data_IF_906032156363
#
_entry.id   IF_906032156363
#
_cell.length_a   1.000
_cell.length_b   1.000
_cell.length_c   1.000
_cell.angle_alpha   90.00
_cell.angle_beta   90.00
_cell.angle_gamma   90.00
#
_symmetry.space_group_name_H-M   'P 1'
#
loop_
_entity.id
_entity.type
_entity.pdbx_description
1 polymer ?
#
# COMPACT_ATOMS: atom_id res chain seq x y z
N UNK A 1 12.28 10.13 34.23
CA UNK A 1 11.21 9.45 34.75
C UNK A 1 10.97 8.14 35.23
N UNK A 2 10.80 7.61 36.41
CA UNK A 2 10.67 6.17 36.78
C UNK A 2 9.31 5.39 36.22
N UNK A 3 9.45 3.97 36.12
CA UNK A 3 8.31 3.44 35.32
C UNK A 3 7.05 3.74 35.54
N UNK A 4 6.65 3.88 37.08
CA UNK A 4 5.54 3.76 37.40
C UNK A 4 5.04 5.12 37.55
N UNK A 5 5.71 6.06 37.11
CA UNK A 5 5.10 7.74 37.12
C UNK A 5 5.28 7.47 35.64
N UNK A 6 5.81 6.88 34.49
CA UNK A 6 5.05 7.26 33.17
C UNK A 6 3.81 5.92 32.90
N UNK A 7 3.53 4.48 34.14
CA UNK A 7 2.22 4.22 34.08
C UNK A 7 1.39 4.82 34.57
N UNK A 8 1.44 5.36 35.72
CA UNK A 8 0.47 6.37 36.25
C UNK A 8 0.16 7.44 34.89
N UNK A 9 0.84 8.38 34.89
CA UNK A 9 0.99 9.52 33.72
C UNK A 9 0.31 9.04 32.37
N UNK A 10 -0.02 7.24 31.93
CA UNK A 10 -0.66 7.12 30.95
C UNK A 10 -2.22 6.52 31.39
N UNK A 11 -1.83 6.22 32.70
CA UNK A 11 -3.03 5.82 33.33
C UNK A 11 -4.24 6.99 33.29
N UNK A 12 -3.69 8.04 33.38
CA UNK A 12 -4.37 8.98 33.79
C UNK A 12 -4.62 9.88 32.63
N UNK A 13 -3.87 9.84 31.74
CA UNK A 13 -4.26 9.82 30.26
C UNK A 13 -5.65 9.82 29.25
N UNK A 14 -5.32 7.87 30.10
CA UNK A 14 -6.60 7.01 29.66
C UNK A 14 -7.69 7.35 30.17
N UNK A 15 -7.37 7.65 31.56
CA UNK A 15 -8.89 7.74 32.22
C UNK A 15 -9.16 9.22 31.45
N UNK A 16 -8.68 10.09 31.07
CA UNK A 16 -9.27 11.36 30.69
C UNK A 16 -9.35 11.56 29.45
N UNK A 17 -9.43 10.99 28.10
CA UNK A 17 -9.38 9.78 27.07
C UNK A 17 -10.61 9.49 27.32
N UNK A 18 -11.06 8.55 28.81
CA UNK A 18 -12.16 7.68 28.99
C UNK A 18 -13.43 8.26 29.65
N UNK A 19 -12.83 9.95 29.16
CA UNK A 19 -14.88 10.79 29.80
C UNK A 19 -14.90 11.61 28.07
N UNK A 20 -14.05 10.90 27.00
CA UNK A 20 -14.77 11.28 25.92
C UNK A 20 -16.22 11.07 25.55
N UNK A 21 -16.40 12.02 24.76
CA UNK A 21 -17.87 12.73 23.70
C UNK A 21 -18.04 11.28 22.53
N UNK A 22 -19.14 11.09 22.84
CA UNK A 22 -19.73 9.80 21.72
C UNK A 22 -19.10 9.47 20.54
N UNK A 23 -19.05 10.75 19.81
CA UNK A 23 -18.20 10.62 18.34
C UNK A 23 -16.73 9.91 18.48
N UNK A 24 -16.13 10.10 19.65
CA UNK A 24 -14.62 9.47 19.71
C UNK A 24 -14.93 7.85 19.96
N UNK A 25 -16.19 7.42 20.99
CA UNK A 25 -16.16 6.18 20.96
C UNK A 25 -16.37 5.36 19.60
N UNK A 26 -17.11 6.10 18.80
CA UNK A 26 -17.48 5.62 16.88
C UNK A 26 -16.34 5.49 16.08
N UNK A 27 -15.66 6.76 16.53
CA UNK A 27 -13.87 6.51 15.82
C UNK A 27 -13.23 5.30 16.23
N UNK A 28 -13.45 5.13 17.66
CA UNK A 28 -12.23 4.10 17.84
C UNK A 28 -12.87 2.75 17.82
N UNK A 29 -14.72 2.11 17.58
CA UNK A 29 -15.08 1.26 17.03
C UNK A 29 -14.40 1.36 15.83
N UNK A 30 -14.56 2.03 15.35
CA UNK A 30 -14.15 1.68 13.16
C UNK A 30 -12.90 1.25 13.28
N UNK A 31 -12.02 2.08 14.04
CA UNK A 31 -10.56 1.53 14.12
C UNK A 31 -10.31 0.53 14.38
N UNK A 32 -10.87 -0.36 15.59
CA UNK A 32 -10.93 -1.51 16.05
C UNK A 32 -11.27 -2.61 15.04
N UNK A 33 -12.53 -2.07 14.44
CA UNK A 33 -13.00 -2.93 13.21
C UNK A 33 -12.05 -3.33 12.36
N UNK A 34 -11.41 -2.24 11.79
CA UNK A 34 -10.81 -1.84 10.64
C UNK A 34 -9.14 -2.91 10.82
N UNK A 35 -8.96 -2.84 12.41
CA UNK A 35 -7.86 -3.42 12.77
C UNK A 35 -8.19 -5.29 12.68
N UNK A 36 -9.39 -6.22 13.23
CA UNK A 36 -9.69 -6.79 13.13
C UNK A 36 -9.94 -7.34 11.97
N UNK A 37 -10.59 -6.94 10.97
CA UNK A 37 -10.21 -7.14 9.56
C UNK A 37 -9.14 -6.99 8.87
N UNK A 38 -8.11 -6.49 9.43
CA UNK A 38 -6.95 -6.49 8.61
C UNK A 38 -5.92 -7.73 8.99
N UNK A 39 -6.04 -8.50 10.27
CA UNK A 39 -5.10 -9.36 10.92
C UNK A 39 -5.60 -10.57 10.51
N UNK A 40 -7.05 -10.53 10.01
CA UNK A 40 -8.13 -11.45 8.89
C UNK A 40 -7.71 -11.57 7.67
N UNK A 41 -7.47 -10.61 6.79
CA UNK A 41 -6.91 -10.35 5.54
C UNK A 41 -5.30 -10.80 5.14
N UNK A 42 -4.61 -10.52 6.42
CA UNK A 42 -3.29 -10.21 5.68
C UNK A 42 -2.33 -11.31 7.08
N UNK A 43 -2.35 -12.47 7.08
CA UNK A 43 -1.87 -13.35 8.63
C UNK A 43 -0.25 -12.97 7.79
N UNK A 44 0.72 -12.88 8.55
CA UNK A 44 2.21 -13.38 8.23
C UNK A 44 2.83 -14.30 9.34
N UNK A 45 3.60 -15.37 8.96
CA UNK A 45 4.06 -16.34 10.21
C UNK A 45 5.19 -15.85 10.31
N UNK A 46 5.76 -16.31 11.80
CA UNK A 46 6.91 -16.14 12.38
C UNK A 46 8.05 -16.59 12.56
N UNK A 47 8.16 -17.47 11.46
CA UNK A 47 9.04 -18.33 10.98
C UNK A 47 10.73 -17.21 10.95
N UNK A 48 11.45 -17.94 11.22
CA UNK A 48 13.14 -17.56 10.86
C UNK A 48 13.29 -18.30 9.34
N UNK A 49 13.58 -16.80 8.87
CA UNK A 49 13.39 -16.67 7.18
C UNK A 49 14.82 -17.59 6.97
N UNK A 50 14.73 -18.33 5.82
CA UNK A 50 15.81 -18.44 4.53
C UNK A 50 16.73 -17.14 4.60
N UNK A 51 17.46 -16.99 3.85
CA UNK A 51 18.20 -15.72 3.40
C UNK A 51 18.66 -16.28 2.18
N UNK A 52 18.52 -15.37 1.37
CA UNK A 52 19.02 -15.12 -0.04
C UNK A 52 19.66 -14.27 -0.68
N UNK A 53 20.54 -14.02 -0.80
CA UNK A 53 22.21 -13.12 -1.44
C UNK A 53 23.12 -13.09 -2.05
N UNK A 54 22.73 -14.74 -3.26
CA UNK A 54 23.37 -14.79 -4.39
C UNK A 54 22.59 -15.81 -5.16
N UNK A 55 22.90 -16.40 -6.30
CA UNK A 55 22.56 -17.42 -6.93
C UNK A 55 22.56 -18.19 -6.40
N UNK A 56 23.11 -18.81 -5.60
CA UNK A 56 23.58 -20.30 -4.93
C UNK A 56 22.77 -20.60 -3.46
N UNK A 57 22.34 -19.49 -3.27
CA UNK A 57 21.53 -19.80 -1.79
C UNK A 57 20.14 -19.13 -2.45
N UNK A 58 19.99 -18.75 -3.40
CA UNK A 58 18.53 -18.89 -4.55
C UNK A 58 17.83 -20.29 -4.93
N UNK A 59 18.98 -20.81 -4.90
CA UNK A 59 18.48 -22.24 -5.59
C UNK A 59 18.63 -23.27 -4.24
N UNK A 60 19.16 -23.00 -2.91
CA UNK A 60 18.82 -24.00 -1.38
C UNK A 60 17.98 -23.40 -1.05
N UNK A 61 17.25 -22.59 -1.92
CA UNK A 61 15.95 -21.56 -0.74
C UNK A 61 14.82 -22.38 -1.64
N UNK A 62 15.09 -22.77 -3.10
CA UNK A 62 13.81 -22.97 -3.37
C UNK A 62 13.41 -24.20 -3.01
N UNK A 63 13.83 -25.44 -2.51
CA UNK A 63 13.49 -26.34 -2.15
C UNK A 63 13.24 -26.54 -0.69
N UNK A 64 13.57 -25.30 0.38
CA UNK A 64 13.31 -25.23 1.17
C UNK A 64 12.44 -24.21 2.14
N UNK A 65 12.14 -23.12 0.90
CA UNK A 65 10.72 -22.35 1.54
C UNK A 65 9.59 -23.11 0.88
N UNK A 66 8.27 -23.63 1.68
CA UNK A 66 6.89 -23.71 1.23
C UNK A 66 6.72 -22.14 -0.17
N UNK A 67 7.41 -22.40 -1.55
CA UNK A 67 6.39 -21.46 -2.04
C UNK A 67 5.47 -21.83 -2.92
N UNK A 68 4.57 -21.35 -1.87
CA UNK A 68 2.76 -21.94 -2.42
C UNK A 68 2.34 -21.93 -3.60
N UNK A 69 3.22 -20.92 -4.24
CA UNK A 69 2.46 -20.31 -5.58
C UNK A 69 3.74 -20.02 -6.62
N UNK A 70 4.65 -20.50 -6.73
CA UNK A 70 5.73 -20.14 -7.82
C UNK A 70 6.05 -21.93 -8.23
N UNK A 71 5.09 -22.34 -9.58
CA UNK A 71 5.51 -22.96 -10.69
C UNK A 71 6.22 -22.71 -11.39
N UNK A 72 6.05 -21.80 -11.94
CA UNK A 72 7.13 -20.48 -12.85
C UNK A 72 8.93 -20.26 -12.16
N UNK A 73 8.96 -20.47 -11.17
CA UNK A 73 10.06 -20.44 -10.33
C UNK A 73 11.10 -21.78 -10.59
N UNK A 74 10.29 -22.90 -10.63
CA UNK A 74 10.47 -24.44 -11.24
C UNK A 74 11.20 -24.26 -12.37
N UNK A 75 10.56 -23.47 -13.35
CA UNK A 75 10.80 -23.90 -14.55
C UNK A 75 12.96 -23.86 -15.09
N UNK A 76 13.59 -24.60 -15.19
CA UNK A 76 14.76 -24.40 -15.33
C UNK A 76 15.27 -23.36 -16.48
N UNK A 77 14.31 -23.55 -17.84
CA UNK A 77 14.52 -22.81 -18.92
C UNK A 77 15.14 -21.26 -18.75
N UNK A 78 14.16 -20.35 -17.73
CA UNK A 78 13.79 -19.49 -17.75
C UNK A 78 15.16 -18.49 -16.24
N UNK A 79 15.39 -17.49 -16.98
CA UNK A 79 16.08 -16.52 -16.56
C UNK A 79 15.90 -16.59 -15.15
N UNK A 80 16.66 -16.49 -14.58
CA UNK A 80 16.55 -15.85 -12.83
C UNK A 80 16.03 -14.70 -12.71
N UNK A 81 15.98 -13.79 -13.48
CA UNK A 81 15.45 -12.21 -13.25
C UNK A 81 14.21 -12.02 -13.56
N UNK A 82 13.84 -12.88 -14.97
CA UNK A 82 12.27 -13.35 -15.32
C UNK A 82 11.69 -14.28 -14.11
N UNK A 83 12.10 -15.34 -13.62
CA UNK A 83 11.59 -15.95 -12.85
C UNK A 83 11.10 -15.04 -11.09
N UNK A 84 12.05 -14.43 -10.66
CA UNK A 84 11.78 -13.39 -9.09
C UNK A 84 10.62 -12.55 -10.33
N UNK A 85 10.50 -12.16 -11.49
CA UNK A 85 9.33 -11.16 -11.89
C UNK A 85 8.20 -11.54 -11.80
N UNK A 86 8.36 -12.74 -12.43
CA UNK A 86 6.91 -13.97 -12.27
C UNK A 86 6.66 -13.80 -10.63
N UNK A 87 7.76 -14.24 -10.04
CA UNK A 87 7.31 -14.44 -8.81
C UNK A 87 6.65 -13.40 -8.04
N UNK A 88 6.99 -12.50 -7.54
CA UNK A 88 6.51 -10.98 -7.94
C UNK A 88 5.12 -10.52 -8.43
N UNK A 89 5.13 -11.09 -9.46
CA UNK A 89 3.69 -11.16 -10.55
C UNK A 89 2.53 -12.01 -9.63
N UNK A 90 2.70 -13.65 -9.59
CA UNK A 90 1.85 -13.94 -8.67
C UNK A 90 1.27 -13.53 -6.75
N UNK A 91 2.70 -13.18 -6.37
CA UNK A 91 2.18 -12.41 -5.02
C UNK A 91 1.60 -11.23 -5.07
N UNK A 92 1.99 -10.63 -6.21
CA UNK A 92 0.87 -9.07 -6.30
C UNK A 92 -0.72 -9.57 -6.66
N UNK A 93 -0.96 -10.60 -7.53
CA UNK A 93 -2.18 -11.00 -7.59
C UNK A 93 -2.97 -11.13 -6.72
N UNK A 94 -2.49 -12.31 -6.12
CA UNK A 94 -2.84 -12.95 -4.52
C UNK A 94 -2.95 -11.58 -3.44
N UNK A 95 -2.02 -10.75 -3.30
CA UNK A 95 -2.51 -9.02 -2.72
C UNK A 95 -3.55 -8.54 -3.17
N UNK A 96 -3.65 -8.07 -4.08
CA UNK A 96 -5.01 -7.80 -4.94
C UNK A 96 -6.26 -8.27 -4.20
N UNK A 97 -6.12 -9.71 -4.43
CA UNK A 97 -7.18 -10.64 -3.37
C UNK A 97 -7.96 -10.22 -1.75
N UNK A 98 -6.66 -10.25 -1.38
CA UNK A 98 -6.62 -10.30 -0.16
C UNK A 98 -6.86 -8.78 0.03
N UNK A 99 -6.51 -7.31 -0.46
CA UNK A 99 -6.61 -6.10 -0.04
C UNK A 99 -8.15 -6.01 -0.82
N UNK A 100 -8.82 -6.41 -1.81
CA UNK A 100 -10.29 -6.78 -2.01
C UNK A 100 -10.97 -7.24 -0.77
N UNK A 101 -10.73 -8.59 -0.49
CA UNK A 101 -11.30 -9.17 0.50
C UNK A 101 -11.36 -7.66 1.84
N UNK A 102 -10.70 -7.45 2.49
CA UNK A 102 -10.38 -5.99 3.08
C UNK A 102 -11.03 -4.87 2.72
N UNK A 103 -10.99 -4.54 1.75
CA UNK A 103 -11.82 -3.38 1.65
C UNK A 103 -13.24 -3.52 1.20
N UNK A 104 -14.11 -4.75 1.19
CA UNK A 104 -15.31 -5.11 1.58
C UNK A 104 -15.52 -5.31 3.51
N UNK A 105 -14.89 -5.57 4.14
CA UNK A 105 -15.13 -4.65 5.37
C UNK A 105 -14.82 -3.62 5.73
N UNK A 106 -14.86 -2.57 4.89
CA UNK A 106 -14.63 -1.25 5.21
C UNK A 106 -15.97 -0.30 5.33
N UNK A 107 -16.84 -0.16 6.47
CA UNK A 107 -18.57 0.43 6.41
C UNK A 107 -18.58 1.39 5.77
N UNK A 108 -19.66 0.78 4.25
CA UNK A 108 -20.15 1.35 3.11
C UNK A 108 -19.25 1.19 1.83
N UNK A 109 -18.33 0.82 2.22
CA UNK A 109 -17.71 0.16 0.75
C UNK A 109 -18.42 -0.07 -0.08
N UNK A 110 -19.08 -1.49 0.02
CA UNK A 110 -19.53 -2.88 -0.28
C UNK A 110 -21.31 -2.10 -1.00
N UNK A 111 -21.58 -0.57 -0.16
CA UNK A 111 -23.04 -0.04 -0.40
C UNK A 111 -22.25 1.03 -1.88
N UNK A 112 -21.22 1.16 -2.24
CA UNK A 112 -21.43 1.77 -3.27
C UNK A 112 -21.49 1.59 -4.58
N UNK A 113 -21.02 2.29 -6.07
CA UNK A 113 -21.59 1.76 -7.26
C UNK A 113 -20.41 0.38 -7.24
N UNK A 114 -21.04 -0.70 -8.14
CA UNK A 114 -19.97 -1.61 -8.74
C UNK A 114 -18.76 -0.88 -9.27
N UNK A 115 -19.20 -0.38 -10.11
CA UNK A 115 -18.02 0.33 -10.94
C UNK A 115 -16.87 1.35 -9.94
N UNK A 116 -17.03 2.02 -9.40
CA UNK A 116 -16.79 2.80 -8.21
C UNK A 116 -15.89 2.09 -7.30
N UNK A 117 -16.31 0.83 -6.70
CA UNK A 117 -15.83 -0.09 -6.19
C UNK A 117 -14.77 -0.58 -6.66
N UNK A 118 -14.75 -1.19 -8.32
CA UNK A 118 -14.08 -1.63 -9.16
C UNK A 118 -12.24 -0.62 -9.20
N UNK A 119 -13.21 0.65 -9.47
CA UNK A 119 -12.32 1.71 -9.76
C UNK A 119 -11.34 2.17 -8.70
N UNK A 120 -11.82 2.37 -7.70
CA UNK A 120 -11.31 2.31 -5.99
C UNK A 120 -9.82 1.30 -6.05
N UNK A 121 -10.46 0.09 -6.19
CA UNK A 121 -9.74 -0.84 -6.24
C UNK A 121 -8.25 -0.62 -6.92
N UNK A 122 -8.70 -0.70 -8.81
CA UNK A 122 -8.15 -0.68 -9.92
C UNK A 122 -6.78 0.36 -9.50
N UNK A 123 -6.77 1.59 -9.12
CA UNK A 123 -6.00 2.59 -8.75
C UNK A 123 -5.31 2.65 -7.54
N UNK A 124 -6.15 1.56 -6.38
CA UNK A 124 -5.64 2.07 -4.65
C UNK A 124 -4.46 1.18 -4.58
N UNK A 125 -4.93 -0.36 -4.81
CA UNK A 125 -4.32 -1.71 -4.76
C UNK A 125 -2.89 -1.58 -5.06
N UNK A 126 -1.95 -0.84 -6.08
CA UNK A 126 -0.54 -1.27 -5.42
C UNK A 126 0.27 0.17 -5.11
N UNK A 127 -0.81 1.48 -4.64
CA UNK A 127 -0.26 2.11 -3.70
C UNK A 127 -0.01 1.31 -2.05
N UNK A 128 -1.59 0.26 -1.49
CA UNK A 128 -1.56 -0.39 -0.47
C UNK A 128 -0.28 -1.37 -0.79
N UNK A 129 -0.44 -2.50 -1.65
CA UNK A 129 0.72 -3.22 -2.02
C UNK A 129 2.18 -2.74 -1.70
N UNK A 130 2.59 -1.43 -1.89
CA UNK A 130 3.88 -0.91 -1.45
C UNK A 130 3.96 -0.42 -0.12
N UNK A 131 2.36 0.11 0.55
CA UNK A 131 2.91 0.38 1.71
C UNK A 131 2.72 -0.52 2.61
N UNK A 132 2.02 -1.75 2.61
CA UNK A 132 2.09 -2.95 3.21
C UNK A 132 3.58 -4.15 3.25
N UNK A 133 4.15 -3.64 1.70
CA UNK A 133 5.56 -3.90 1.37
C UNK A 133 6.48 -3.29 2.42
N UNK A 134 6.48 -2.39 2.90
CA UNK A 134 7.26 -1.56 3.54
C UNK A 134 7.27 -2.06 4.62
N UNK A 135 6.20 -2.98 5.45
CA UNK A 135 5.81 -3.50 6.99
C UNK A 135 7.16 -4.82 6.47
N UNK A 136 7.65 -5.43 5.29
CA UNK A 136 8.10 -6.51 5.23
C UNK A 136 9.72 -6.29 4.99
N UNK A 137 10.22 -4.91 5.06
CA UNK A 137 11.09 -4.52 4.38
C UNK A 137 12.28 -4.33 5.52
N UNK A 138 13.23 -4.22 5.50
CA UNK A 138 14.56 -3.53 6.37
C UNK A 138 15.51 -2.72 5.38
N UNK A 139 16.47 -2.03 5.59
CA UNK A 139 17.42 -1.81 4.82
C UNK A 139 18.39 -2.47 4.12
N UNK A 140 18.55 -3.97 4.51
CA UNK A 140 18.90 -4.55 3.95
C UNK A 140 18.26 -5.59 3.41
N UNK A 141 17.11 -6.17 3.12
CA UNK A 141 16.34 -6.56 2.15
C UNK A 141 14.89 -6.85 2.60
N UNK A 142 14.13 -8.07 2.41
CA UNK A 142 12.61 -7.88 2.13
C UNK A 142 12.27 -9.57 2.55
N UNK A 143 11.67 -9.51 3.31
CA UNK A 143 11.13 -10.92 3.50
C UNK A 143 9.86 -11.26 2.42
N UNK A 144 9.77 -12.52 2.49
CA UNK A 144 9.46 -13.34 1.32
C UNK A 144 8.44 -14.53 1.76
N UNK A 145 7.42 -14.75 1.20
CA UNK A 145 7.16 -16.11 1.04
C UNK A 145 5.96 -16.52 2.47
N UNK A 146 5.59 -15.59 3.15
CA UNK A 146 5.26 -15.39 4.96
C UNK A 146 6.40 -15.17 5.50
N UNK A 147 7.36 -14.70 5.09
CA UNK A 147 8.64 -14.39 6.28
C UNK A 147 9.18 -16.01 6.58
N UNK A 148 8.66 -16.98 5.62
CA UNK A 148 9.98 -17.76 5.50
C UNK A 148 11.40 -17.90 4.21
N UNK A 149 11.27 -16.64 3.79
CA UNK A 149 12.06 -16.27 3.30
C UNK A 149 12.86 -15.07 3.57
N UNK A 150 14.32 -14.45 3.27
CA UNK A 150 14.54 -13.12 3.43
C UNK A 150 15.48 -12.77 2.47
N UNK A 151 15.01 -12.16 1.63
CA UNK A 151 16.01 -11.64 -0.12
C UNK A 151 16.51 -10.73 0.51
N UNK A 152 17.87 -10.35 0.19
CA UNK A 152 18.59 -9.02 0.04
C UNK A 152 18.26 -7.89 -0.94
N UNK A 153 18.34 -6.83 -0.54
CA UNK A 153 18.44 -5.82 -1.44
C UNK A 153 19.51 -5.59 -2.61
N UNK A 154 21.14 -6.10 -1.44
CA UNK A 154 22.08 -6.01 -2.66
C UNK A 154 21.63 -7.17 -4.08
N UNK A 155 21.18 -8.33 -3.45
CA UNK A 155 21.03 -9.39 -4.75
C UNK A 155 20.06 -8.81 -5.71
N UNK A 156 18.96 -8.14 -4.85
CA UNK A 156 17.86 -7.85 -6.09
C UNK A 156 18.27 -6.71 -6.97
N UNK A 157 19.37 -5.97 -6.52
CA UNK A 157 20.09 -4.61 -7.23
C UNK A 157 20.79 -5.51 -8.39
N UNK A 158 21.64 -6.58 -8.09
CA UNK A 158 22.53 -7.17 -8.70
C UNK A 158 21.47 -8.08 -10.18
N UNK A 159 20.51 -7.87 -10.14
CA UNK A 159 19.62 -8.75 -11.38
C UNK A 159 20.00 -7.67 -12.42
N UNK A 160 20.14 -8.61 -13.80
CA UNK A 160 20.23 -7.83 -14.77
C UNK A 160 19.45 -6.49 -15.32
N UNK A 161 19.54 -5.51 -15.68
CA UNK A 161 18.42 -5.03 -16.17
C UNK A 161 17.29 -5.35 -17.00
N UNK A 162 16.24 -4.85 -17.21
CA UNK A 162 15.35 -3.53 -16.23
C UNK A 162 14.92 -4.17 -14.80
N UNK A 163 15.55 -5.48 -14.60
CA UNK A 163 14.93 -6.10 -13.20
C UNK A 163 15.86 -5.76 -11.95
N UNK A 164 16.86 -5.33 -12.24
CA UNK A 164 17.44 -4.67 -10.71
C UNK A 164 17.24 -3.69 -10.59
N UNK A 165 16.40 -2.51 -11.14
CA UNK A 165 15.96 -1.01 -10.71
C UNK A 165 14.26 -1.49 -10.00
N UNK A 166 13.54 -2.49 -9.98
CA UNK A 166 12.30 -2.62 -9.88
C UNK A 166 12.22 -2.58 -8.16
N UNK A 167 12.86 -2.92 -7.68
CA UNK A 167 12.82 -3.30 -5.94
C UNK A 167 13.25 -1.75 -5.39
N UNK A 168 14.66 -1.24 -6.36
CA UNK A 168 15.18 -0.09 -5.50
C UNK A 168 14.21 0.96 -4.67
N UNK A 169 13.20 1.55 -6.14
CA UNK A 169 12.76 2.76 -5.36
C UNK A 169 11.75 2.30 -3.78
N UNK A 170 11.36 1.20 -3.89
CA UNK A 170 10.35 0.47 -2.88
C UNK A 170 10.99 0.30 -1.41
N UNK A 171 12.43 -0.15 -1.53
CA UNK A 171 13.22 0.09 -0.44
C UNK A 171 13.76 1.48 -0.05
N UNK A 172 13.58 2.56 -1.06
CA UNK A 172 13.78 3.80 -0.27
C UNK A 172 13.00 4.54 0.38
N UNK A 173 11.40 4.22 -0.15
CA UNK A 173 10.43 4.52 0.55
C UNK A 173 10.31 3.74 1.61
N UNK A 174 10.47 2.52 2.00
CA UNK A 174 10.00 1.64 3.01
C UNK A 174 10.98 2.23 4.09
N UNK A 175 12.67 2.57 3.61
CA UNK A 175 13.31 2.91 4.65
C UNK A 175 12.39 4.18 5.36
N UNK A 176 12.34 5.54 4.52
CA UNK A 176 11.64 6.84 4.96
C UNK A 176 10.31 6.53 5.71
N UNK A 177 9.47 5.26 5.33
CA UNK A 177 8.12 4.98 5.80
C UNK A 177 7.63 4.40 6.91
N UNK A 178 9.33 3.22 7.45
CA UNK A 178 9.02 2.68 8.24
C UNK A 178 9.31 3.52 9.69
N UNK A 179 10.70 4.59 9.23
CA UNK A 179 10.77 5.75 10.46
C UNK A 179 9.69 6.37 10.84
N UNK A 180 8.55 6.56 10.52
CA UNK A 180 7.26 6.67 11.16
C UNK A 180 7.04 6.11 11.98
N UNK A 181 7.07 4.57 12.26
CA UNK A 181 6.96 3.56 13.17
C UNK A 181 6.26 3.27 13.70
N UNK A 182 5.08 3.30 12.59
CA UNK A 182 3.78 3.00 12.46
C UNK A 182 3.28 1.23 12.65
N UNK A 183 2.11 1.10 13.90
CA UNK A 183 1.94 -0.38 13.63
C UNK A 183 0.65 -0.91 13.07
N UNK A 184 0.62 -1.85 13.04
CA UNK A 184 -0.69 -2.78 12.04
C UNK A 184 -2.20 -2.03 12.61
N UNK A 185 -2.56 -1.24 13.80
CA UNK A 185 -3.63 -0.48 13.63
C UNK A 185 -3.77 0.59 13.41
N UNK A 186 -2.72 1.55 12.93
CA UNK A 186 -2.45 2.43 12.77
C UNK A 186 -2.43 2.34 10.68
N UNK A 187 -1.70 0.96 10.43
CA UNK A 187 -1.52 0.83 9.01
C UNK A 187 -3.16 0.17 8.49
N UNK A 188 -3.69 -0.22 9.22
CA UNK A 188 -5.30 -0.62 9.20
C UNK A 188 -6.23 0.70 8.26
N UNK A 189 -6.19 1.18 9.14
CA UNK A 189 -6.85 2.75 8.86
C UNK A 189 -6.53 3.21 7.94
N UNK A 190 -5.05 3.50 7.62
CA UNK A 190 -4.44 4.34 6.75
C UNK A 190 -4.73 3.41 5.29
N UNK A 191 -4.42 2.20 4.96
CA UNK A 191 -5.02 1.44 3.79
C UNK A 191 -6.38 2.08 3.36
N UNK A 192 -7.37 1.94 4.41
CA UNK A 192 -8.55 2.26 4.00
C UNK A 192 -8.47 3.30 3.96
N UNK A 193 -7.78 4.41 4.27
CA UNK A 193 -7.97 5.73 3.77
C UNK A 193 -7.26 6.02 2.30
N UNK A 194 -6.24 4.88 1.69
CA UNK A 194 -5.92 5.17 0.22
C UNK A 194 -7.25 4.58 -0.37
N UNK A 195 -7.94 3.26 -0.24
CA UNK A 195 -8.47 2.83 -1.07
C UNK A 195 -9.97 3.76 -1.68
N UNK A 196 -10.47 4.38 -0.43
CA UNK A 196 -11.07 5.50 -0.34
C UNK A 196 -10.84 6.74 -1.16
N UNK A 197 -9.97 6.82 -1.47
CA UNK A 197 -9.68 8.25 -2.63
C UNK A 197 -10.14 8.28 -3.16
N UNK A 198 -11.36 9.69 -3.11
CA UNK A 198 -12.68 9.97 -3.70
C UNK A 198 -12.03 11.17 -4.76
N UNK A 199 -10.85 11.87 -4.40
CA UNK A 199 -10.49 12.97 -4.96
C UNK A 199 -11.10 13.08 -6.84
N UNK A 200 -11.89 13.83 -7.69
CA UNK A 200 -12.18 13.27 -8.97
C UNK A 200 -11.42 14.91 -9.69
N UNK A 201 -10.45 14.06 -10.76
CA UNK A 201 -9.81 15.34 -11.14
C UNK A 201 -10.61 16.71 -11.62
N UNK A 202 -9.97 17.57 -10.89
CA UNK A 202 -10.84 19.25 -11.24
C UNK A 202 -10.75 19.23 -12.58
N UNK A 203 -12.66 18.51 -12.94
CA UNK A 203 -13.01 18.84 -14.20
C UNK A 203 -14.43 19.80 -13.59
N UNK A 204 -14.75 19.67 -12.54
CA UNK A 204 -15.68 20.84 -11.76
C UNK A 204 -15.45 22.32 -12.42
N UNK A 205 -15.70 22.60 -14.06
CA UNK A 205 -15.98 23.77 -14.16
C UNK A 205 -17.15 24.06 -13.29
N UNK A 206 -16.90 25.35 -12.63
CA UNK A 206 -17.67 26.72 -11.95
C UNK A 206 -18.38 26.83 -12.99
N UNK A 207 -19.44 27.39 -13.20
CA UNK A 207 -20.46 28.28 -14.57
C UNK A 207 -19.52 29.61 -14.14
N UNK A 208 -18.65 29.70 -15.26
CA UNK A 208 -17.87 31.19 -15.71
C UNK A 208 -18.76 31.93 -16.06
N UNK A 209 -18.74 33.30 -15.50
CA UNK A 209 -19.20 34.24 -15.84
C UNK A 209 -19.35 34.72 -17.51
N UNK A 210 -20.02 34.94 -19.25
CA UNK A 210 -19.40 35.29 -19.87
C UNK A 210 -18.88 36.64 -20.21
N UNK A 211 -17.16 36.09 -20.26
CA UNK A 211 -16.04 37.85 -20.37
C UNK A 211 -14.90 37.35 -20.10
N UNK A 212 -14.22 36.14 -19.60
CA UNK A 212 -13.08 36.65 -18.89
C UNK A 212 -11.79 35.72 -20.25
N UNK A 213 -11.02 35.83 -20.84
CA UNK A 213 -10.12 35.41 -21.40
C UNK A 213 -9.21 34.32 -21.08
N UNK A 214 -8.94 33.17 -21.47
CA UNK A 214 -7.95 32.75 -21.84
C UNK A 214 -6.68 32.80 -21.01
N UNK A 215 -6.02 32.71 -19.89
CA UNK A 215 -4.23 32.92 -20.11
C UNK A 215 -3.93 31.19 -20.31
N UNK A 216 -2.80 30.80 -20.64
CA UNK A 216 -2.39 29.35 -21.06
C UNK A 216 -1.80 28.82 -19.74
N UNK A 217 -2.66 27.57 -19.41
CA UNK A 217 -2.70 26.82 -19.25
C UNK A 217 -1.21 26.63 -18.75
N UNK A 218 -1.02 26.88 -17.06
CA UNK A 218 0.00 26.10 -16.22
C UNK A 218 -0.21 24.65 -15.83
N UNK A 219 0.77 23.85 -15.51
CA UNK A 219 0.67 22.08 -15.79
C UNK A 219 -0.04 21.89 -14.83
N UNK A 220 -0.47 20.60 -15.61
CA UNK A 220 -1.14 19.48 -15.44
C UNK A 220 -2.06 19.33 -14.03
N UNK A 221 -3.48 19.07 -14.07
CA UNK A 221 -3.80 18.30 -12.63
C UNK A 221 -3.42 17.72 -11.56
N UNK A 222 -3.32 18.45 -10.37
CA UNK A 222 -2.80 17.76 -9.64
C UNK A 222 -3.17 15.83 -9.48
N UNK A 223 -2.14 15.38 -9.63
CA UNK A 223 -2.17 13.79 -9.84
C UNK A 223 -3.18 13.09 -8.72
N UNK A 224 -3.89 13.26 -7.52
CA UNK A 224 -4.49 12.90 -6.42
C UNK A 224 -5.97 11.70 -7.25
N UNK A 225 -5.77 11.74 -8.38
CA UNK A 225 -7.32 11.64 -9.35
C UNK A 225 -8.07 9.95 -9.53
N UNK A 226 -9.03 9.57 -8.92
CA UNK A 226 -9.29 8.02 -8.99
C UNK A 226 -10.29 8.40 -10.30
N UNK A 227 -9.73 8.42 -11.73
CA UNK A 227 -10.72 8.40 -13.15
C UNK A 227 -11.37 7.68 -13.25
N UNK A 228 -12.36 8.17 -13.44
CA UNK A 228 -13.78 7.47 -13.78
C UNK A 228 -14.95 7.34 -12.86
N UNK A 229 -14.69 7.54 -11.54
CA UNK A 229 -15.82 7.40 -10.57
C UNK A 229 -17.42 8.44 -10.95
N UNK A 230 -18.11 7.89 -10.73
CA UNK A 230 -19.31 8.11 -11.21
C UNK A 230 -19.97 8.86 -9.95
N UNK A 231 -19.85 8.19 -8.60
CA UNK A 231 -20.69 8.91 -7.40
C UNK A 231 -19.09 8.97 -6.23
N UNK A 232 -19.26 10.36 -6.66
CA UNK A 232 -17.61 11.02 -5.50
C UNK A 232 -18.38 11.14 -3.97
N UNK A 233 -19.08 11.72 -3.95
CA UNK A 233 -19.70 12.66 -2.50
C UNK A 233 -19.99 10.98 -1.25
N UNK A 234 -20.78 9.86 -1.54
CA UNK A 234 -19.90 8.97 -0.64
C UNK A 234 -19.09 8.29 -0.52
N UNK A 235 -18.15 8.43 -1.26
CA UNK A 235 -16.39 7.78 -1.48
C UNK A 235 -16.00 8.96 0.06
N UNK A 236 -15.70 10.08 -0.69
CA UNK A 236 -15.81 11.19 0.36
C UNK A 236 -16.16 11.25 1.66
N UNK A 237 -17.47 11.07 1.98
CA UNK A 237 -18.05 10.93 3.29
C UNK A 237 -17.62 9.88 3.92
N UNK A 238 -17.17 8.51 3.30
CA UNK A 238 -16.62 7.43 3.96
C UNK A 238 -15.07 7.57 4.29
N UNK A 239 -14.58 8.79 3.61
CA UNK A 239 -13.03 8.60 3.49
C UNK A 239 -12.75 9.76 4.99
N UNK A 240 -13.66 11.12 4.96
CA UNK A 240 -13.63 12.46 6.10
C UNK A 240 -13.79 11.56 6.89
N UNK A 241 -14.68 10.04 7.39
CA UNK A 241 -14.92 9.47 8.91
C UNK A 241 -13.92 8.65 9.40
N UNK A 242 -12.82 8.16 7.81
CA UNK A 242 -11.60 7.42 7.76
C UNK A 242 -10.08 7.89 8.08
N UNK A 243 -10.27 9.10 7.72
CA UNK A 243 -8.70 10.03 8.01
C UNK A 243 -9.55 10.97 9.51
N UNK A 244 -10.59 11.31 10.32
CA UNK A 244 -10.89 11.42 11.44
C UNK A 244 -10.65 10.55 12.76
N UNK A 245 -10.80 9.05 12.01
CA UNK A 245 -10.73 8.28 12.59
C UNK A 245 -9.11 7.60 12.56
N UNK A 246 -8.37 8.23 11.93
CA UNK A 246 -6.71 7.86 11.51
C UNK A 246 -6.07 9.11 12.79
N UNK A 247 -6.72 10.17 12.40
CA UNK A 247 -5.97 10.89 12.93
C UNK A 247 -5.88 11.00 14.66
N UNK A 248 -7.53 10.44 15.04
CA UNK A 248 -7.50 10.13 16.30
C UNK A 248 -6.61 9.29 17.27
N UNK A 249 -6.58 8.23 16.33
CA UNK A 249 -5.71 6.91 16.48
C UNK A 249 -4.18 6.84 16.53
N UNK A 250 -3.08 8.16 15.73
CA UNK A 250 -2.24 7.99 15.59
C UNK A 250 -2.25 9.43 16.48
N UNK A 251 -3.08 10.30 17.16
CA UNK A 251 -2.77 11.16 18.34
C UNK A 251 -2.56 10.32 19.61
N UNK A 252 -3.59 8.99 19.95
CA UNK A 252 -3.41 7.95 21.52
C UNK A 252 -2.20 6.87 21.10
N UNK A 253 -1.69 6.87 20.21
CA UNK A 253 -0.71 5.68 19.69
C UNK A 253 0.50 6.15 19.53
N UNK A 254 0.36 7.52 19.47
CA UNK A 254 2.07 8.29 18.74
C UNK A 254 1.72 9.46 19.57
N UNK A 255 1.89 9.85 20.66
CA UNK A 255 1.60 11.08 21.44
C UNK A 255 3.18 11.86 21.32
N UNK A 256 3.83 11.27 21.03
CA UNK A 256 5.13 12.04 21.12
C UNK A 256 5.71 12.64 20.12
N UNK A 257 4.79 11.85 18.83
CA UNK A 257 5.24 11.97 17.43
C UNK A 257 4.57 13.38 16.55
N UNK A 258 5.01 14.71 17.16
CA UNK A 258 3.95 15.51 15.98
C UNK A 258 4.33 15.79 14.82
N UNK A 259 2.81 15.58 14.60
CA UNK A 259 2.35 16.03 12.73
C UNK A 259 3.00 14.62 12.39
N UNK A 260 2.45 13.53 12.95
CA UNK A 260 2.53 12.10 12.40
C UNK A 260 1.03 12.34 11.13
N UNK A 261 -0.32 12.52 11.59
CA UNK A 261 -0.74 12.29 10.74
C UNK A 261 -0.68 13.32 9.12
N UNK A 262 0.11 14.37 9.20
CA UNK A 262 0.34 15.22 8.18
C UNK A 262 1.50 14.73 7.20
N UNK A 263 2.32 13.82 8.13
CA UNK A 263 3.39 13.39 7.01
C UNK A 263 3.20 12.12 6.59
N UNK A 264 2.18 10.80 7.46
CA UNK A 264 1.72 10.07 6.83
C UNK A 264 0.58 10.40 5.29
N UNK A 265 -0.02 11.48 5.15
CA UNK A 265 -0.87 12.02 4.44
C UNK A 265 0.13 12.62 2.63
N UNK A 266 1.12 12.90 3.26
CA UNK A 266 2.61 13.21 2.79
C UNK A 266 2.97 12.09 1.57
N UNK A 267 2.85 10.67 2.40
CA UNK A 267 3.46 9.42 2.03
C UNK A 267 1.89 9.02 1.13
N UNK A 268 1.01 9.68 1.01
CA UNK A 268 0.15 8.91 -0.33
C UNK A 268 0.58 9.50 -1.54
N UNK A 269 1.30 10.90 -1.60
CA UNK A 269 2.17 11.53 -2.81
C UNK A 269 3.55 10.47 -3.58
N UNK A 270 3.92 10.03 -2.05
CA UNK A 270 5.24 9.37 -2.19
C UNK A 270 4.75 7.99 -3.28
N UNK A 271 3.87 7.46 -2.11
CA UNK A 271 2.96 6.22 -3.05
C UNK A 271 2.45 6.36 -4.62
N UNK A 272 1.88 7.27 -4.95
CA UNK A 272 1.40 7.43 -6.07
C UNK A 272 2.79 7.46 -7.27
N UNK A 273 3.98 8.00 -6.50
CA UNK A 273 4.86 8.58 -7.84
C UNK A 273 5.75 6.94 -7.99
N UNK A 274 5.75 6.52 -6.89
CA UNK A 274 6.42 4.77 -6.63
C UNK A 274 5.35 4.12 -8.07
N UNK A 275 4.40 4.16 -7.96
CA UNK A 275 3.35 3.37 -8.85
C UNK A 275 3.92 3.95 -10.29
N UNK A 276 3.60 4.86 -10.08
CA UNK A 276 4.18 6.04 -11.58
C UNK A 276 5.59 5.17 -12.29
N UNK A 277 6.05 5.33 -11.54
CA UNK A 277 7.65 4.54 -12.16
C UNK A 277 7.70 2.94 -12.44
N UNK A 278 7.02 2.31 -11.24
CA UNK A 278 6.78 0.96 -11.47
C UNK A 278 5.87 0.76 -13.08
N UNK A 279 4.85 0.94 -13.46
CA UNK A 279 3.99 1.41 -14.41
C UNK A 279 5.50 1.71 -15.53
N UNK A 280 5.72 2.43 -15.71
CA UNK A 280 7.26 2.69 -16.84
C UNK A 280 8.18 2.01 -16.70
N UNK A 281 8.36 1.02 -16.22
CA UNK A 281 9.53 0.07 -15.88
C UNK A 281 8.94 -0.88 -16.54
N UNK A 282 7.19 -1.22 -16.29
CA UNK A 282 6.99 -2.39 -17.05
C UNK A 282 6.21 -2.47 -18.43
N UNK A 283 6.69 -1.17 -18.51
CA UNK A 283 6.51 -0.77 -20.22
C UNK A 283 7.76 -1.12 -21.05
N UNK A 284 9.05 -0.69 -20.02
CA UNK A 284 10.41 -0.98 -20.66
C UNK A 284 10.28 -2.51 -20.66
N UNK A 285 9.65 -3.16 -19.70
CA UNK A 285 10.20 -4.50 -19.61
C UNK A 285 9.04 -5.57 -20.92
N UNK A 286 7.53 -4.79 -20.87
CA UNK A 286 7.00 -5.40 -22.22
C UNK A 286 7.75 -5.20 -23.83
N UNK A 287 8.14 -4.09 -23.60
CA UNK A 287 9.12 -3.68 -25.03
C UNK A 287 10.30 -4.16 -25.36
N UNK A 288 11.48 -4.85 -24.12
CA UNK A 288 12.67 -5.50 -24.43
C UNK A 288 12.37 -7.13 -24.42
N UNK A 289 11.34 -7.48 -23.50
CA UNK A 289 11.41 -9.04 -23.29
C UNK A 289 10.29 -9.24 -23.74
N UNK A 290 10.68 -10.70 -24.99
CA UNK A 290 9.95 -11.10 -25.73
C UNK A 290 9.06 -12.02 -25.23
N UNK A 291 9.65 -13.03 -23.97
CA UNK A 291 8.74 -14.00 -23.14
C UNK A 291 8.18 -13.64 -22.22
N UNK A 292 7.64 -12.30 -21.69
CA UNK A 292 6.99 -11.69 -20.74
C UNK A 292 5.59 -11.40 -20.64
N UNK A 293 4.84 -11.87 -19.99
CA UNK A 293 3.52 -12.23 -20.24
C UNK A 293 3.06 -11.30 -18.72
N UNK A 294 2.12 -10.52 -18.78
CA UNK A 294 1.61 -9.93 -17.27
C UNK A 294 0.50 -11.23 -16.97
N UNK A 295 0.31 -11.61 -15.37
CA UNK A 295 -0.87 -12.05 -15.31
C UNK A 295 -2.27 -10.96 -15.76
N UNK A 296 -3.14 -11.70 -16.56
CA UNK A 296 -4.46 -11.25 -17.32
C UNK A 296 -5.11 -9.75 -15.80
N UNK A 297 -5.18 -10.45 -14.36
CA UNK A 297 -6.15 -9.45 -13.39
C UNK A 297 -4.44 -8.29 -13.39
N UNK A 298 -3.56 -8.24 -13.73
CA UNK A 298 -2.43 -7.18 -13.94
C UNK A 298 -2.64 -6.34 -14.93
N UNK A 299 -3.05 -7.10 -16.20
CA UNK A 299 -3.31 -6.52 -17.20
C UNK A 299 -4.49 -5.60 -17.16
N UNK A 300 -5.43 -5.87 -16.35
CA UNK A 300 -6.84 -5.24 -16.09
C UNK A 300 -6.39 -4.15 -15.20
N UNK A 301 -5.52 -4.14 -14.86
CA UNK A 301 -5.50 -3.34 -13.18
C UNK A 301 -4.42 -1.75 -14.07
N UNK A 302 -3.17 -2.51 -14.38
CA UNK A 302 -2.59 -1.53 -15.87
C UNK A 302 -2.79 -1.17 -16.87
N UNK A 303 -4.42 -1.49 -17.13
CA UNK A 303 -4.79 -0.98 -18.15
C UNK A 303 -5.13 0.30 -17.91
N UNK A 304 -4.77 1.75 -18.86
CA UNK A 304 -5.22 2.66 -19.21
C UNK A 304 -4.75 3.07 -17.50
N UNK A 305 -3.49 2.53 -16.61
CA UNK A 305 -2.79 3.58 -15.66
C UNK A 305 -1.41 4.54 -16.77
N UNK A 306 -2.14 5.19 -17.04
CA UNK A 306 -0.67 6.47 -17.70
C UNK A 306 -0.55 5.92 -19.31
#
# INVERSE_FOLDING_TARGET
MPQAEKEKLLAEISSDIDQLNPESADLRALAKHLYDSYIKSFPLTKAKPFVIYDMNSLMMGEDKIKFKHITPLQEPSKEVAIRIFQGCQFRSVEAVQEITEYAKSIPGFVNLDLNDQVTLLKYGVHEIIYTMLASLMNKDGVLISEGQGFMTREFLKSLRKPFGDFMEPKFEFAVKFNALELDDSDLAIFIAVIILSGEAGAGGEEPRAPGESACPQGPAASPIDRPGLLNVKPIEDIQDNLLQALELQLKLNHPESSQLFAKLLQKMTDLRQIVTEHVQLLQVIKKTETDMSLHPLLQEIYKDLY
#
